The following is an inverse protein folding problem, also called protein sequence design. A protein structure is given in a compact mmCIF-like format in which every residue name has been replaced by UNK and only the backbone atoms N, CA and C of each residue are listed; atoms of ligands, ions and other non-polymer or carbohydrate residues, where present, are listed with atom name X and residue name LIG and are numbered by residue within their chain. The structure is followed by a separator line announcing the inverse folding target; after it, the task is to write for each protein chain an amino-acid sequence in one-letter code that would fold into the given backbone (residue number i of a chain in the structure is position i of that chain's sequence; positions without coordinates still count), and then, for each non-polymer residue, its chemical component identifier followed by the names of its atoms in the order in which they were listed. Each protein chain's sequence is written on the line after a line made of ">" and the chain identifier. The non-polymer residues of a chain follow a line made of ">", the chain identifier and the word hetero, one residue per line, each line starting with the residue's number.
data_IF_928735332365
#
_entry.id   IF_928735332365
#
_cell.length_a   1.000
_cell.length_b   1.000
_cell.length_c   1.000
_cell.angle_alpha   90.00
_cell.angle_beta   90.00
_cell.angle_gamma   90.00
#
_symmetry.space_group_name_H-M   'P 1'
#
loop_
_entity.id
_entity.type
_entity.pdbx_description
1 polymer ?
2 water ?
#
# COMPACT_ATOMS: atom_id res chain seq x y z
N UNK A 17 12.51 14.73 21.57
CA UNK A 17 11.95 13.46 22.11
C UNK A 17 12.91 12.29 21.89
N UNK A 18 12.75 11.24 22.69
CA UNK A 18 13.59 10.05 22.55
C UNK A 18 13.11 9.29 21.32
N UNK A 19 13.95 8.38 20.80
CA UNK A 19 13.57 7.59 19.62
C UNK A 19 12.27 6.83 19.87
N UNK A 20 12.12 6.27 21.07
CA UNK A 20 10.91 5.53 21.41
C UNK A 20 9.69 6.45 21.39
N UNK A 21 9.82 7.65 21.94
CA UNK A 21 8.70 8.59 21.96
C UNK A 21 8.31 8.99 20.54
N UNK A 22 9.32 9.20 19.69
CA UNK A 22 9.08 9.58 18.30
C UNK A 22 8.37 8.46 17.55
N UNK A 23 8.87 7.24 17.69
CA UNK A 23 8.28 6.09 17.02
C UNK A 23 6.86 5.84 17.51
N UNK A 24 6.63 5.99 18.81
CA UNK A 24 5.30 5.78 19.36
C UNK A 24 4.33 6.78 18.75
N UNK A 25 4.77 8.03 18.64
CA UNK A 25 3.93 9.07 18.06
C UNK A 25 3.52 8.73 16.64
N UNK A 26 4.41 8.09 15.90
CA UNK A 26 4.11 7.69 14.53
C UNK A 26 3.06 6.58 14.53
N UNK A 27 3.23 5.60 15.40
CA UNK A 27 2.29 4.49 15.49
C UNK A 27 0.90 4.92 15.96
N UNK A 28 0.83 6.01 16.72
CA UNK A 28 -0.46 6.50 17.18
C UNK A 28 -1.26 6.97 15.96
N UNK A 29 -0.55 7.45 14.95
CA UNK A 29 -1.20 7.90 13.72
C UNK A 29 -1.67 6.71 12.89
N UNK A 30 -0.76 5.78 12.61
CA UNK A 30 -1.11 4.60 11.83
C UNK A 30 -0.05 3.53 11.98
N UNK A 31 -0.37 2.33 11.51
CA UNK A 31 0.58 1.23 11.56
C UNK A 31 1.75 1.61 10.65
N UNK A 32 2.96 1.32 11.10
CA UNK A 32 4.18 1.57 10.31
C UNK A 32 4.96 0.25 10.32
N UNK A 33 5.74 0.00 9.28
CA UNK A 33 6.53 -1.23 9.24
C UNK A 33 7.82 -0.99 10.02
N UNK A 34 8.53 -2.06 10.35
CA UNK A 34 9.79 -1.93 11.06
C UNK A 34 10.78 -1.16 10.20
N UNK A 35 10.84 -1.50 8.91
CA UNK A 35 11.77 -0.83 8.01
C UNK A 35 11.44 0.66 7.88
N UNK A 36 10.15 0.96 7.81
CA UNK A 36 9.68 2.34 7.68
C UNK A 36 10.03 3.17 8.92
N UNK A 37 9.79 2.62 10.11
CA UNK A 37 10.11 3.35 11.34
C UNK A 37 11.61 3.58 11.44
N UNK A 38 12.38 2.56 11.10
CA UNK A 38 13.83 2.67 11.16
C UNK A 38 14.29 3.82 10.26
N UNK A 39 13.78 3.85 9.03
CA UNK A 39 14.15 4.91 8.09
C UNK A 39 13.77 6.29 8.61
N UNK A 40 12.54 6.42 9.11
CA UNK A 40 12.08 7.71 9.62
C UNK A 40 12.89 8.19 10.81
N UNK A 41 13.28 7.27 11.69
CA UNK A 41 14.07 7.64 12.86
C UNK A 41 15.47 8.06 12.43
N UNK A 42 16.06 7.31 11.50
CA UNK A 42 17.39 7.64 11.02
C UNK A 42 17.39 8.98 10.29
N UNK A 43 16.27 9.31 9.66
CA UNK A 43 16.14 10.57 8.93
C UNK A 43 16.18 11.74 9.91
N UNK A 44 15.88 11.46 11.17
CA UNK A 44 15.90 12.50 12.20
C UNK A 44 17.24 12.57 12.93
N UNK A 45 18.23 11.84 12.43
CA UNK A 45 19.55 11.86 13.04
C UNK A 45 19.86 10.77 14.04
N UNK A 46 18.90 9.88 14.30
CA UNK A 46 19.11 8.80 15.24
C UNK A 46 20.02 7.72 14.64
N UNK A 47 21.00 7.28 15.42
CA UNK A 47 21.93 6.25 14.94
C UNK A 47 21.21 4.94 14.64
N UNK A 48 21.69 4.21 13.62
CA UNK A 48 21.13 2.93 13.17
C UNK A 48 20.77 1.91 14.26
N UNK A 49 21.73 1.57 15.11
CA UNK A 49 21.46 0.59 16.15
C UNK A 49 20.43 1.10 17.16
N UNK A 50 20.50 2.38 17.49
CA UNK A 50 19.55 2.98 18.44
C UNK A 50 18.15 3.01 17.84
N UNK A 51 18.07 3.26 16.54
CA UNK A 51 16.77 3.29 15.87
C UNK A 51 16.17 1.89 15.90
N UNK A 52 16.97 0.90 15.53
CA UNK A 52 16.52 -0.49 15.53
C UNK A 52 16.06 -0.94 16.91
N UNK A 53 16.77 -0.52 17.95
CA UNK A 53 16.42 -0.90 19.31
C UNK A 53 15.07 -0.33 19.72
N UNK A 54 14.80 0.91 19.31
CA UNK A 54 13.53 1.56 19.64
C UNK A 54 12.38 0.81 18.98
N UNK A 55 12.57 0.40 17.73
CA UNK A 55 11.54 -0.32 17.01
C UNK A 55 11.26 -1.66 17.69
N UNK A 56 12.32 -2.38 18.05
CA UNK A 56 12.15 -3.67 18.71
C UNK A 56 11.48 -3.53 20.07
N UNK A 57 11.77 -2.44 20.78
CA UNK A 57 11.15 -2.22 22.08
C UNK A 57 9.64 -2.04 21.89
N UNK A 58 9.25 -1.26 20.89
CA UNK A 58 7.83 -1.04 20.63
C UNK A 58 7.13 -2.29 20.11
N UNK A 59 7.85 -3.14 19.38
CA UNK A 59 7.26 -4.38 18.89
C UNK A 59 7.03 -5.28 20.10
N UNK A 60 8.03 -5.31 20.98
CA UNK A 60 7.93 -6.13 22.18
C UNK A 60 6.81 -5.69 23.11
N UNK A 61 6.56 -4.39 23.18
CA UNK A 61 5.51 -3.87 24.04
C UNK A 61 4.12 -3.92 23.41
N UNK A 62 4.02 -4.49 22.21
CA UNK A 62 2.73 -4.63 21.55
C UNK A 62 2.23 -3.48 20.70
N UNK A 63 3.09 -2.52 20.40
CA UNK A 63 2.71 -1.35 19.61
C UNK A 63 2.98 -1.46 18.11
N UNK A 64 4.04 -2.17 17.75
CA UNK A 64 4.43 -2.31 16.35
C UNK A 64 4.24 -3.75 15.88
N UNK A 65 3.71 -3.90 14.67
CA UNK A 65 3.47 -5.23 14.12
C UNK A 65 3.40 -5.17 12.59
N UNK A 66 4.34 -5.85 11.93
CA UNK A 66 4.37 -5.85 10.47
C UNK A 66 3.19 -6.57 9.82
N UNK A 67 2.56 -7.49 10.54
CA UNK A 67 1.41 -8.20 9.99
C UNK A 67 0.22 -7.25 9.93
N UNK A 68 -0.01 -6.51 11.02
CA UNK A 68 -1.10 -5.54 11.05
C UNK A 68 -0.81 -4.43 10.04
N UNK A 69 0.46 -4.05 9.92
CA UNK A 69 0.84 -3.01 8.97
C UNK A 69 0.47 -3.43 7.56
N UNK A 70 0.87 -4.63 7.17
CA UNK A 70 0.60 -5.13 5.83
C UNK A 70 -0.90 -5.17 5.53
N UNK A 71 -1.69 -5.62 6.50
CA UNK A 71 -3.14 -5.68 6.31
C UNK A 71 -3.71 -4.27 6.15
N UNK A 72 -3.17 -3.31 6.90
CA UNK A 72 -3.65 -1.93 6.81
C UNK A 72 -3.37 -1.33 5.43
N UNK A 73 -2.21 -1.66 4.86
CA UNK A 73 -1.85 -1.16 3.54
C UNK A 73 -2.80 -1.72 2.48
N UNK A 74 -3.06 -3.02 2.53
CA UNK A 74 -3.97 -3.63 1.57
C UNK A 74 -5.34 -2.97 1.63
N UNK A 75 -5.85 -2.79 2.84
CA UNK A 75 -7.16 -2.18 3.06
C UNK A 75 -7.23 -0.74 2.57
N UNK A 76 -6.27 0.08 3.00
CA UNK A 76 -6.24 1.49 2.63
C UNK A 76 -5.97 1.74 1.15
N UNK A 77 -5.04 1.00 0.56
CA UNK A 77 -4.75 1.20 -0.85
C UNK A 77 -5.93 0.71 -1.71
N UNK A 78 -6.57 -0.37 -1.29
CA UNK A 78 -7.71 -0.89 -2.04
C UNK A 78 -8.83 0.14 -2.11
N UNK A 79 -9.14 0.75 -0.97
CA UNK A 79 -10.21 1.74 -0.93
C UNK A 79 -9.85 3.08 -1.56
N UNK A 80 -8.59 3.24 -1.96
CA UNK A 80 -8.16 4.49 -2.59
C UNK A 80 -7.78 4.31 -4.06
N UNK A 81 -8.30 3.25 -4.67
CA UNK A 81 -8.06 3.03 -6.08
C UNK A 81 -6.72 2.52 -6.57
N UNK A 82 -6.02 1.75 -5.75
CA UNK A 82 -4.74 1.18 -6.18
C UNK A 82 -4.94 -0.30 -6.43
N UNK A 83 -4.20 -0.83 -7.40
CA UNK A 83 -4.33 -2.23 -7.77
C UNK A 83 -3.39 -3.19 -7.06
N UNK A 84 -3.62 -4.50 -7.23
CA UNK A 84 -2.81 -5.55 -6.60
C UNK A 84 -1.32 -5.54 -6.90
N UNK A 85 -0.95 -5.16 -8.12
CA UNK A 85 0.47 -5.12 -8.46
C UNK A 85 1.17 -3.99 -7.69
N UNK A 86 0.49 -2.86 -7.55
CA UNK A 86 1.05 -1.73 -6.81
C UNK A 86 1.24 -2.10 -5.35
N UNK A 87 0.19 -2.67 -4.76
CA UNK A 87 0.22 -3.04 -3.35
C UNK A 87 1.30 -4.08 -3.05
N UNK A 88 1.43 -5.09 -3.91
CA UNK A 88 2.45 -6.11 -3.71
C UNK A 88 3.84 -5.48 -3.77
N UNK A 89 4.04 -4.59 -4.73
CA UNK A 89 5.33 -3.92 -4.88
C UNK A 89 5.61 -3.06 -3.65
N UNK A 90 4.60 -2.34 -3.18
CA UNK A 90 4.78 -1.48 -2.02
C UNK A 90 5.14 -2.29 -0.78
N UNK A 91 4.41 -3.38 -0.54
CA UNK A 91 4.70 -4.22 0.62
C UNK A 91 6.11 -4.79 0.54
N UNK A 92 6.55 -5.09 -0.67
CA UNK A 92 7.89 -5.62 -0.84
C UNK A 92 8.96 -4.63 -0.41
N UNK A 93 8.73 -3.34 -0.64
CA UNK A 93 9.71 -2.32 -0.27
C UNK A 93 9.81 -2.17 1.25
N UNK A 94 8.84 -2.71 1.98
CA UNK A 94 8.88 -2.63 3.43
C UNK A 94 9.60 -3.84 4.02
N UNK A 95 10.32 -4.55 3.16
CA UNK A 95 11.09 -5.72 3.58
C UNK A 95 10.29 -6.96 3.92
N UNK A 96 9.06 -7.04 3.43
CA UNK A 96 8.21 -8.19 3.70
C UNK A 96 8.42 -9.25 2.62
N UNK A 97 8.60 -10.50 3.02
CA UNK A 97 8.82 -11.57 2.06
C UNK A 97 7.54 -12.07 1.38
N UNK A 98 7.70 -12.99 0.43
CA UNK A 98 6.57 -13.52 -0.32
C UNK A 98 5.42 -14.07 0.51
N UNK A 99 5.72 -14.82 1.56
CA UNK A 99 4.67 -15.38 2.40
C UNK A 99 3.91 -14.29 3.15
N UNK A 100 4.63 -13.26 3.59
CA UNK A 100 4.01 -12.15 4.32
C UNK A 100 3.11 -11.34 3.38
N UNK A 101 3.58 -11.14 2.15
CA UNK A 101 2.79 -10.40 1.17
C UNK A 101 1.53 -11.18 0.81
N UNK A 102 1.68 -12.49 0.60
CA UNK A 102 0.53 -13.33 0.26
C UNK A 102 -0.52 -13.33 1.36
N UNK A 103 -0.07 -13.40 2.61
CA UNK A 103 -0.97 -13.40 3.75
C UNK A 103 -1.76 -12.10 3.79
N UNK A 104 -1.07 -10.99 3.53
CA UNK A 104 -1.71 -9.68 3.54
C UNK A 104 -2.73 -9.58 2.40
N UNK A 105 -2.35 -10.01 1.21
CA UNK A 105 -3.27 -9.94 0.08
C UNK A 105 -4.50 -10.79 0.32
N UNK A 106 -4.33 -11.87 1.08
CA UNK A 106 -5.43 -12.78 1.38
C UNK A 106 -6.50 -12.15 2.27
N UNK A 107 -6.18 -11.02 2.89
CA UNK A 107 -7.15 -10.35 3.77
C UNK A 107 -8.15 -9.51 2.98
N UNK A 108 -7.89 -9.36 1.69
CA UNK A 108 -8.78 -8.58 0.83
C UNK A 108 -9.96 -9.46 0.42
N UNK A 109 -11.18 -8.98 0.69
CA UNK A 109 -12.38 -9.74 0.35
C UNK A 109 -13.12 -9.18 -0.85
N UNK A 110 -12.57 -8.13 -1.45
CA UNK A 110 -13.21 -7.53 -2.61
C UNK A 110 -12.85 -8.15 -3.94
N UNK A 111 -12.98 -7.36 -5.00
CA UNK A 111 -12.70 -7.78 -6.36
C UNK A 111 -11.85 -6.68 -7.00
N UNK A 112 -10.59 -6.98 -7.30
CA UNK A 112 -9.70 -5.97 -7.88
C UNK A 112 -10.18 -5.45 -9.22
N UNK A 113 -10.79 -6.32 -10.03
CA UNK A 113 -11.28 -5.89 -11.33
C UNK A 113 -12.41 -4.89 -11.13
N UNK A 114 -13.28 -5.17 -10.15
CA UNK A 114 -14.38 -4.27 -9.85
C UNK A 114 -13.85 -2.90 -9.41
N UNK A 115 -12.75 -2.90 -8.66
CA UNK A 115 -12.17 -1.64 -8.21
C UNK A 115 -11.63 -0.85 -9.40
N UNK A 116 -11.09 -1.54 -10.40
CA UNK A 116 -10.57 -0.85 -11.59
C UNK A 116 -11.75 -0.24 -12.35
N UNK A 117 -12.83 -1.01 -12.49
CA UNK A 117 -14.01 -0.52 -13.20
C UNK A 117 -14.60 0.69 -12.47
N UNK A 118 -14.60 0.65 -11.14
CA UNK A 118 -15.12 1.76 -10.35
C UNK A 118 -14.30 3.03 -10.54
N UNK A 119 -12.97 2.90 -10.56
CA UNK A 119 -12.12 4.07 -10.76
C UNK A 119 -12.43 4.70 -12.12
N UNK A 120 -12.59 3.87 -13.14
CA UNK A 120 -12.88 4.40 -14.46
C UNK A 120 -14.26 5.05 -14.49
N UNK A 121 -15.23 4.46 -13.80
CA UNK A 121 -16.57 5.04 -13.77
C UNK A 121 -16.56 6.39 -13.06
N UNK A 122 -15.81 6.49 -11.96
CA UNK A 122 -15.75 7.75 -11.22
C UNK A 122 -15.14 8.87 -12.05
N UNK A 123 -14.22 8.52 -12.95
CA UNK A 123 -13.57 9.52 -13.78
C UNK A 123 -14.30 9.84 -15.08
N UNK A 124 -14.63 8.79 -15.83
CA UNK A 124 -15.26 8.94 -17.14
C UNK A 124 -16.77 8.75 -17.20
N UNK A 125 -17.35 8.17 -16.16
CA UNK A 125 -18.79 7.93 -16.15
C UNK A 125 -19.13 6.50 -16.54
N UNK A 126 -20.42 6.17 -16.54
CA UNK A 126 -20.89 4.83 -16.87
C UNK A 126 -20.47 4.31 -18.25
N UNK A 127 -20.38 5.19 -19.23
CA UNK A 127 -20.00 4.77 -20.57
C UNK A 127 -18.50 4.50 -20.66
N UNK A 128 -17.77 4.90 -19.63
CA UNK A 128 -16.34 4.69 -19.62
C UNK A 128 -15.65 5.58 -20.64
N UNK A 129 -14.37 5.31 -20.94
CA UNK A 129 -13.65 6.13 -21.92
C UNK A 129 -14.27 5.95 -23.30
N UNK A 130 -14.49 7.06 -24.00
CA UNK A 130 -15.09 7.00 -25.32
C UNK A 130 -14.06 6.97 -26.44
N UNK A 131 -13.47 8.13 -26.74
CA UNK A 131 -12.49 8.20 -27.81
C UNK A 131 -11.12 7.63 -27.45
N UNK A 132 -10.24 7.58 -28.44
CA UNK A 132 -8.90 7.04 -28.27
C UNK A 132 -8.10 7.74 -27.18
N UNK A 133 -8.17 9.06 -27.15
CA UNK A 133 -7.44 9.84 -26.15
C UNK A 133 -7.82 9.40 -24.74
N UNK A 134 -9.12 9.28 -24.48
CA UNK A 134 -9.61 8.87 -23.17
C UNK A 134 -9.27 7.42 -22.84
N UNK A 135 -9.33 6.54 -23.83
CA UNK A 135 -9.01 5.13 -23.60
C UNK A 135 -7.53 4.98 -23.26
N UNK A 136 -6.68 5.75 -23.92
CA UNK A 136 -5.25 5.71 -23.64
C UNK A 136 -4.97 6.25 -22.24
N UNK A 137 -5.70 7.30 -21.86
CA UNK A 137 -5.54 7.89 -20.54
C UNK A 137 -5.98 6.88 -19.48
N UNK A 138 -7.10 6.21 -19.75
CA UNK A 138 -7.62 5.22 -18.82
C UNK A 138 -6.61 4.09 -18.62
N UNK A 139 -6.01 3.62 -19.72
CA UNK A 139 -5.03 2.54 -19.63
C UNK A 139 -3.80 2.98 -18.83
N UNK A 140 -3.34 4.20 -19.09
CA UNK A 140 -2.18 4.75 -18.40
C UNK A 140 -2.46 4.90 -16.91
N UNK A 141 -3.65 5.39 -16.58
CA UNK A 141 -4.03 5.57 -15.18
C UNK A 141 -4.05 4.24 -14.43
N UNK A 142 -4.70 3.24 -15.02
CA UNK A 142 -4.79 1.94 -14.37
C UNK A 142 -3.43 1.25 -14.26
N UNK A 143 -2.56 1.49 -15.24
CA UNK A 143 -1.23 0.90 -15.21
C UNK A 143 -0.44 1.55 -14.07
N UNK A 144 -0.51 2.88 -13.98
CA UNK A 144 0.20 3.59 -12.92
C UNK A 144 -0.33 3.18 -11.54
N UNK A 145 -1.63 2.91 -11.45
CA UNK A 145 -2.23 2.51 -10.18
C UNK A 145 -1.96 1.05 -9.83
N UNK A 146 -1.32 0.33 -10.74
CA UNK A 146 -0.97 -1.05 -10.47
C UNK A 146 -2.00 -2.14 -10.69
N UNK A 147 -2.87 -1.97 -11.68
CA UNK A 147 -3.85 -3.00 -11.97
C UNK A 147 -3.27 -3.96 -13.02
N UNK A 148 -3.79 -5.18 -13.04
CA UNK A 148 -3.33 -6.22 -13.97
C UNK A 148 -3.83 -6.00 -15.39
N UNK A 149 -3.20 -6.69 -16.34
CA UNK A 149 -3.59 -6.57 -17.74
C UNK A 149 -5.05 -6.89 -18.02
N UNK A 150 -5.56 -7.96 -17.43
CA UNK A 150 -6.95 -8.35 -17.66
C UNK A 150 -7.90 -7.24 -17.19
N UNK A 151 -7.66 -6.72 -15.99
CA UNK A 151 -8.51 -5.65 -15.46
C UNK A 151 -8.47 -4.42 -16.35
N UNK A 152 -7.29 -4.06 -16.83
CA UNK A 152 -7.15 -2.88 -17.69
C UNK A 152 -7.83 -3.08 -19.03
N UNK A 153 -7.69 -4.26 -19.61
CA UNK A 153 -8.32 -4.52 -20.90
C UNK A 153 -9.85 -4.45 -20.77
N UNK A 154 -10.38 -4.99 -19.68
CA UNK A 154 -11.82 -4.96 -19.46
C UNK A 154 -12.32 -3.54 -19.24
N UNK A 155 -11.61 -2.78 -18.41
CA UNK A 155 -12.00 -1.41 -18.10
C UNK A 155 -11.88 -0.45 -19.28
N UNK A 156 -10.99 -0.76 -20.23
CA UNK A 156 -10.81 0.11 -21.39
C UNK A 156 -11.53 -0.43 -22.62
N UNK A 157 -12.35 -1.46 -22.42
CA UNK A 157 -13.10 -2.06 -23.52
C UNK A 157 -12.17 -2.48 -24.66
N UNK A 158 -11.03 -3.06 -24.31
CA UNK A 158 -10.05 -3.49 -25.30
C UNK A 158 -10.54 -4.75 -26.02
#
# INVERSE_FOLDING_TARGET
>A
MSEQAPAPKRGRRFKEQTPVQRALGLLVHREHSKKELNRKLQARGIEPEAAQAAVERLAGEGWQDDVRFAASVVRNRASSGYGPLHIRAELGTHGLDSDAVSAAMATFEGDWTENALDLIRRRFGEDGPVDLAQRRKAADLLARRGFDGNSIRLATRFDLED
#
